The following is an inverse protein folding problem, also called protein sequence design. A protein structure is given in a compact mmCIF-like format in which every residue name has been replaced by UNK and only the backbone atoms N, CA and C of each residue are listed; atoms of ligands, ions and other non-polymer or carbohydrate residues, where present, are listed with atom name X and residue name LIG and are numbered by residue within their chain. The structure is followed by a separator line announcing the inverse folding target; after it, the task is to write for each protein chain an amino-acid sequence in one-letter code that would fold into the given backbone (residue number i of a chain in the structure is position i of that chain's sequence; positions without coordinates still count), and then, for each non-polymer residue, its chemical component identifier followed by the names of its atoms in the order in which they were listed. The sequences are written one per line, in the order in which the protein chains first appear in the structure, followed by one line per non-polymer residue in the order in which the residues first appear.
data_IF_273963155525
#
_entry.id   IF_273963155525
#
_cell.length_a   1.000
_cell.length_b   1.000
_cell.length_c   1.000
_cell.angle_alpha   90.00
_cell.angle_beta   90.00
_cell.angle_gamma   90.00
#
_symmetry.space_group_name_H-M   'P 1'
#
loop_
_entity.id
_entity.type
_entity.pdbx_description
1 polymer ?
#
# COMPACT_ATOMS: atom_id res chain seq x y z
N UNK A 1 -25.17 42.62 13.12
CA UNK A 1 -24.95 42.08 11.46
C UNK A 1 -25.58 40.64 11.39
N UNK A 2 -26.32 40.66 10.49
CA UNK A 2 -27.60 39.53 10.34
C UNK A 2 -26.45 38.06 9.86
N UNK A 3 -26.92 36.90 10.32
CA UNK A 3 -26.44 35.61 10.50
C UNK A 3 -27.27 35.00 9.18
N UNK A 4 -26.64 34.51 8.31
CA UNK A 4 -27.43 33.82 7.19
C UNK A 4 -27.87 32.38 7.67
N UNK A 5 -28.93 31.90 7.84
CA UNK A 5 -29.16 30.77 7.77
C UNK A 5 -29.24 29.96 6.74
N UNK A 6 -28.65 28.79 6.65
CA UNK A 6 -28.76 27.84 5.14
C UNK A 6 -29.84 27.07 5.44
N UNK A 7 -31.16 27.71 4.64
CA UNK A 7 -31.61 26.38 4.03
C UNK A 7 -32.85 25.66 5.17
N UNK A 8 -32.86 26.04 6.32
CA UNK A 8 -33.92 25.37 6.63
C UNK A 8 -35.05 25.98 7.03
N UNK A 9 -36.21 25.09 6.78
CA UNK A 9 -37.75 25.35 7.52
C UNK A 9 -37.62 26.72 8.20
N UNK A 10 -38.38 28.24 8.54
CA UNK A 10 -38.08 29.25 9.19
C UNK A 10 -38.68 29.03 10.18
N UNK A 11 -38.16 29.67 11.44
CA UNK A 11 -39.05 29.54 12.80
C UNK A 11 -40.03 29.57 13.03
N UNK A 12 -41.01 28.81 14.08
CA UNK A 12 -42.32 29.52 14.52
C UNK A 12 -42.29 30.62 15.36
N UNK A 13 -41.56 30.68 16.20
CA UNK A 13 -40.67 32.04 17.04
C UNK A 13 -39.75 32.60 17.46
N UNK A 14 -39.78 34.15 17.53
CA UNK A 14 -38.56 34.96 17.64
C UNK A 14 -38.02 34.97 19.12
N UNK A 15 -36.47 35.19 18.85
CA UNK A 15 -35.86 35.19 20.07
C UNK A 15 -36.35 36.08 21.14
N UNK A 16 -37.04 37.01 20.99
CA UNK A 16 -37.69 37.83 21.97
C UNK A 16 -38.79 36.78 22.58
N UNK A 17 -39.48 36.02 21.63
CA UNK A 17 -40.35 35.14 21.80
C UNK A 17 -39.78 33.96 23.33
N UNK A 18 -38.76 33.70 22.86
CA UNK A 18 -38.06 32.73 23.86
C UNK A 18 -37.47 33.04 24.87
N UNK A 19 -36.77 34.49 24.76
CA UNK A 19 -36.72 34.95 26.12
C UNK A 19 -38.33 35.64 26.93
N UNK A 20 -39.03 36.10 26.01
CA UNK A 20 -40.18 36.03 27.38
C UNK A 20 -40.58 34.84 27.87
N UNK A 21 -40.83 33.86 26.74
CA UNK A 21 -41.73 32.77 27.45
C UNK A 21 -40.78 31.94 28.66
N UNK A 22 -39.21 32.03 28.93
CA UNK A 22 -37.89 32.02 29.85
C UNK A 22 -38.77 32.96 31.09
N UNK A 23 -39.09 34.01 30.82
CA UNK A 23 -39.04 34.84 32.13
C UNK A 23 -40.60 34.46 32.61
N UNK A 24 -41.37 34.08 31.86
CA UNK A 24 -42.81 33.42 32.24
C UNK A 24 -42.65 32.19 33.32
N UNK A 25 -42.11 31.50 32.13
CA UNK A 25 -41.58 29.99 33.44
C UNK A 25 -40.76 30.54 34.56
N UNK A 26 -39.92 31.21 34.73
CA UNK A 26 -39.31 31.53 35.92
C UNK A 26 -40.09 32.69 37.25
N UNK A 27 -40.60 32.96 36.31
CA UNK A 27 -42.41 34.30 37.37
C UNK A 27 -42.82 32.86 37.77
N UNK A 28 -43.27 31.82 37.15
CA UNK A 28 -44.03 30.43 37.60
C UNK A 28 -42.93 29.73 38.78
N UNK A 29 -41.77 30.04 38.87
CA UNK A 29 -41.19 29.12 40.01
C UNK A 29 -40.99 27.81 38.84
N UNK A 30 -41.29 28.09 37.83
CA UNK A 30 -40.95 26.08 37.45
C UNK A 30 -40.03 26.28 36.77
N UNK A 31 -39.31 24.73 36.49
CA UNK A 31 -37.95 24.64 36.05
C UNK A 31 -38.03 25.05 34.13
N UNK A 32 -36.67 25.96 34.01
CA UNK A 32 -36.90 25.91 32.49
C UNK A 32 -35.99 25.37 31.88
N UNK A 33 -37.11 24.34 31.30
CA UNK A 33 -36.96 23.27 29.97
C UNK A 33 -37.70 23.45 28.58
N UNK A 34 -37.02 22.30 27.92
CA UNK A 34 -37.55 22.47 26.86
C UNK A 34 -39.31 22.56 26.49
N UNK A 35 -40.03 21.72 27.76
CA UNK A 35 -41.63 21.13 27.56
C UNK A 35 -42.56 22.41 28.51
N UNK A 36 -41.95 23.08 29.47
CA UNK A 36 -42.29 23.79 30.02
C UNK A 36 -41.88 25.58 28.97
N UNK A 37 -41.16 25.87 28.63
CA UNK A 37 -41.04 26.56 27.68
C UNK A 37 -42.13 26.23 26.30
N UNK A 38 -42.34 25.15 25.57
CA UNK A 38 -43.50 25.01 24.95
C UNK A 38 -44.57 25.18 25.20
N UNK A 39 -44.63 24.61 26.43
CA UNK A 39 -46.17 25.05 27.04
C UNK A 39 -46.35 26.58 27.38
N UNK A 40 -45.29 27.26 27.49
CA UNK A 40 -45.66 28.85 27.96
C UNK A 40 -45.51 29.89 26.37
N UNK A 41 -45.13 29.21 25.28
CA UNK A 41 -44.95 29.74 24.29
C UNK A 41 -46.50 29.64 23.39
N UNK A 42 -47.60 28.60 23.92
CA UNK A 42 -48.03 27.74 23.18
C UNK A 42 -49.63 28.65 23.95
N UNK A 43 -49.45 28.81 25.59
CA UNK A 43 -50.54 28.82 26.20
C UNK A 43 -50.80 30.74 26.28
N UNK A 44 -49.32 31.11 26.77
CA UNK A 44 -49.26 32.82 27.31
C UNK A 44 -48.79 33.52 25.69
N UNK A 45 -48.10 32.44 24.98
CA UNK A 45 -47.65 33.64 23.63
C UNK A 45 -48.35 33.32 22.25
N UNK A 46 -49.56 32.19 22.31
CA UNK A 46 -50.21 31.69 21.13
C UNK A 46 -49.67 31.46 20.35
N UNK A 47 -48.62 30.68 20.27
CA UNK A 47 -48.02 29.62 19.07
C UNK A 47 -48.78 28.82 18.80
N UNK A 48 -49.17 28.82 17.48
CA UNK A 48 -50.21 27.88 16.42
C UNK A 48 -49.67 26.77 16.13
N UNK A 49 -47.86 26.71 16.08
CA UNK A 49 -47.38 25.68 15.48
C UNK A 49 -46.48 25.33 16.70
N UNK A 50 -46.04 23.60 17.00
CA UNK A 50 -45.11 23.40 17.62
C UNK A 50 -43.73 23.47 17.64
N UNK A 51 -43.06 23.76 18.32
CA UNK A 51 -41.26 23.80 18.00
C UNK A 51 -40.83 22.64 18.15
N UNK A 52 -39.36 22.04 17.49
CA UNK A 52 -39.29 21.13 17.22
C UNK A 52 -38.36 20.78 18.59
N UNK A 53 -38.71 20.16 19.48
CA UNK A 53 -37.76 19.84 21.03
C UNK A 53 -36.64 19.90 20.63
N UNK A 54 -35.41 19.46 20.15
CA UNK A 54 -34.15 19.17 19.94
C UNK A 54 -34.00 20.53 19.49
N UNK A 55 -34.09 21.17 18.13
CA UNK A 55 -33.91 22.99 17.83
C UNK A 55 -34.17 23.48 18.99
N UNK A 56 -35.10 23.90 19.68
CA UNK A 56 -35.67 24.55 20.96
C UNK A 56 -34.49 24.61 21.99
N UNK A 57 -34.42 22.94 22.44
CA UNK A 57 -33.50 22.92 23.27
C UNK A 57 -32.05 23.95 23.41
N UNK A 58 -31.60 23.53 22.06
CA UNK A 58 -30.14 23.88 21.72
C UNK A 58 -30.01 25.57 21.63
N UNK A 59 -31.28 25.93 21.50
CA UNK A 59 -31.51 27.29 21.23
C UNK A 59 -31.76 28.24 22.95
N UNK A 60 -32.60 27.24 23.36
CA UNK A 60 -32.36 27.48 25.06
C UNK A 60 -31.05 27.45 25.69
N UNK A 61 -30.76 26.49 25.49
CA UNK A 61 -29.26 26.04 25.87
C UNK A 61 -27.97 28.02 25.51
N UNK A 62 -28.03 28.06 24.55
CA UNK A 62 -27.18 28.98 23.75
C UNK A 62 -27.97 30.66 23.91
N UNK A 63 -29.25 30.45 24.65
CA UNK A 63 -30.15 31.68 25.17
C UNK A 63 -29.66 31.67 26.87
N UNK A 64 -29.48 30.45 27.43
CA UNK A 64 -29.01 30.56 28.68
C UNK A 64 -27.71 30.54 29.27
N UNK A 65 -26.92 30.11 28.51
CA UNK A 65 -25.43 30.27 28.37
C UNK A 65 -25.26 32.01 27.96
N UNK A 66 -25.83 32.65 26.72
CA UNK A 66 -25.93 33.96 26.64
C UNK A 66 -25.86 34.85 28.13
N UNK A 67 -27.31 34.73 28.39
CA UNK A 67 -27.97 35.42 29.87
C UNK A 67 -26.81 35.04 31.14
N UNK A 68 -25.84 34.37 31.39
CA UNK A 68 -25.08 33.57 32.19
C UNK A 68 -24.13 34.54 31.56
N UNK A 69 -23.19 34.44 30.67
CA UNK A 69 -22.28 35.33 30.25
C UNK A 69 -22.40 36.84 30.46
N UNK A 70 -23.42 37.71 30.17
CA UNK A 70 -24.03 38.53 30.47
C UNK A 70 -24.12 39.16 31.92
N UNK A 71 -24.93 38.34 32.37
CA UNK A 71 -24.96 38.74 34.30
C UNK A 71 -23.23 38.54 34.93
N UNK A 72 -22.53 37.72 33.86
CA UNK A 72 -21.37 37.70 34.89
C UNK A 72 -20.53 38.70 34.19
N UNK A 73 -20.14 39.14 33.01
CA UNK A 73 -20.08 40.42 32.93
C UNK A 73 -20.26 41.44 33.37
N UNK A 74 -21.52 41.75 33.79
CA UNK A 74 -21.85 42.90 35.03
C UNK A 74 -21.47 42.60 36.08
N UNK A 75 -21.36 41.12 36.60
CA UNK A 75 -20.98 41.36 38.01
C UNK A 75 -19.67 41.60 38.22
N UNK A 76 -18.50 40.89 36.67
CA UNK A 76 -17.11 41.46 36.88
C UNK A 76 -16.96 42.90 36.68
N UNK A 77 -17.75 43.49 36.20
CA UNK A 77 -17.66 44.89 35.97
C UNK A 77 -17.89 45.75 37.17
N UNK A 78 -18.56 45.07 38.48
CA UNK A 78 -18.67 45.47 39.12
C UNK A 78 -17.67 45.55 40.39
N UNK A 79 -16.77 44.47 39.91
CA UNK A 79 -15.56 44.42 40.93
C UNK A 79 -14.65 45.81 40.80
N UNK A 80 -13.88 45.78 42.20
CA UNK A 80 -12.73 46.86 42.16
C UNK A 80 -11.80 46.92 41.03
N UNK A 81 -11.21 48.01 40.17
CA UNK A 81 -10.17 47.61 38.99
C UNK A 81 -8.81 47.31 39.76
N UNK A 82 -8.32 47.10 40.68
CA UNK A 82 -7.68 46.74 41.53
C UNK A 82 -7.54 45.12 41.47
N UNK A 83 -8.66 44.43 41.43
CA UNK A 83 -8.92 42.89 41.65
C UNK A 83 -9.40 42.15 40.18
N UNK A 84 -9.52 43.01 39.20
CA UNK A 84 -9.92 42.75 38.10
C UNK A 84 -8.29 42.87 37.31
N UNK A 85 -7.36 43.58 37.66
CA UNK A 85 -5.78 43.73 37.27
C UNK A 85 -4.95 42.84 37.70
N UNK A 86 -5.46 42.70 39.19
CA UNK A 86 -4.92 40.84 39.51
C UNK A 86 -5.12 39.81 39.23
N UNK A 87 -6.34 39.71 38.71
CA UNK A 87 -6.41 38.37 38.25
C UNK A 87 -6.51 38.09 36.71
N UNK A 88 -6.04 39.25 36.50
CA UNK A 88 -5.59 39.57 34.93
C UNK A 88 -4.20 39.56 34.44
N UNK A 89 -4.05 39.51 35.16
CA UNK A 89 -2.27 39.67 35.57
C UNK A 89 -2.09 37.98 36.24
N UNK A 90 -2.56 37.26 37.02
CA UNK A 90 -2.66 35.93 37.23
C UNK A 90 -2.73 34.73 35.93
N UNK A 91 -4.28 35.57 35.05
CA UNK A 91 -4.32 34.88 34.04
C UNK A 91 -3.34 34.62 32.99
N UNK A 92 -2.94 35.63 32.57
CA UNK A 92 -1.77 36.35 31.81
C UNK A 92 -0.45 35.17 31.93
N UNK A 93 -0.14 35.26 33.40
CA UNK A 93 1.10 34.41 33.82
C UNK A 93 0.76 33.15 34.04
N UNK A 94 -0.53 32.31 33.83
CA UNK A 94 -0.85 31.12 33.83
C UNK A 94 -1.05 30.54 32.60
N UNK A 95 -1.25 31.49 31.17
CA UNK A 95 -1.42 31.17 30.07
C UNK A 95 0.06 31.12 29.72
N UNK A 96 0.64 32.26 30.27
CA UNK A 96 2.62 32.07 29.55
C UNK A 96 2.84 30.85 29.97
N UNK A 97 2.98 30.11 31.04
CA UNK A 97 3.28 29.18 31.87
C UNK A 97 2.64 28.25 30.79
N UNK A 98 1.47 28.15 30.72
CA UNK A 98 0.89 26.33 30.45
C UNK A 98 1.30 26.87 28.68
N UNK A 99 1.25 27.88 27.86
CA UNK A 99 1.76 27.84 26.59
C UNK A 99 3.06 27.48 26.36
N UNK A 100 4.30 28.12 27.29
CA UNK A 100 5.71 26.97 27.15
C UNK A 100 5.54 26.10 27.29
N UNK A 101 5.20 25.33 28.39
CA UNK A 101 4.93 23.63 28.84
C UNK A 101 4.52 23.46 27.50
N UNK A 102 3.36 23.22 27.04
CA UNK A 102 2.89 23.01 26.35
C UNK A 102 3.77 22.85 24.83
N UNK A 103 4.32 24.00 24.21
CA UNK A 103 5.50 24.58 23.46
C UNK A 103 6.59 23.22 23.48
N UNK A 104 7.09 23.39 25.05
CA UNK A 104 8.16 22.16 25.18
C UNK A 104 7.78 20.74 25.21
N UNK A 105 6.32 20.67 25.19
CA UNK A 105 5.85 18.81 24.89
C UNK A 105 5.86 18.86 23.55
N UNK A 106 5.03 19.83 22.83
CA UNK A 106 5.36 19.54 21.57
C UNK A 106 6.54 19.33 20.90
N UNK A 107 7.46 20.24 20.71
CA UNK A 107 9.06 20.11 20.96
C UNK A 107 9.66 18.52 21.35
N UNK A 108 9.67 18.64 22.27
CA UNK A 108 9.79 17.16 22.85
C UNK A 108 9.52 15.75 21.58
N UNK A 109 7.75 15.98 21.74
CA UNK A 109 7.38 14.91 21.08
C UNK A 109 8.07 15.09 19.69
N UNK A 110 8.10 16.43 18.73
CA UNK A 110 8.84 16.07 17.14
C UNK A 110 9.97 16.06 17.35
N UNK A 111 10.77 16.08 18.34
CA UNK A 111 12.13 15.33 18.20
C UNK A 111 12.31 14.07 18.70
N UNK A 112 11.81 13.59 19.45
CA UNK A 112 11.82 12.08 19.26
C UNK A 112 10.88 11.28 18.27
N UNK A 113 9.78 11.85 17.68
CA UNK A 113 9.56 11.40 16.27
C UNK A 113 10.78 11.56 15.21
N UNK A 114 11.12 12.54 15.15
CA UNK A 114 11.91 12.66 14.10
C UNK A 114 13.43 11.66 13.99
N UNK A 115 13.65 11.60 15.13
CA UNK A 115 15.08 10.66 15.33
C UNK A 115 14.72 9.50 14.35
N UNK A 116 13.64 8.90 14.71
CA UNK A 116 13.62 6.76 14.40
C UNK A 116 13.35 7.48 12.72
N UNK A 117 12.06 8.29 12.60
CA UNK A 117 12.23 8.42 11.03
C UNK A 117 13.65 8.93 10.16
N UNK A 118 14.01 9.32 10.90
CA UNK A 118 15.48 9.56 10.11
C UNK A 118 16.07 8.08 9.95
N UNK A 119 16.12 7.91 11.23
CA UNK A 119 16.74 6.11 11.06
C UNK A 119 16.41 5.13 10.16
N UNK A 120 14.67 5.33 10.23
CA UNK A 120 14.00 4.82 9.10
C UNK A 120 14.13 4.75 7.86
N UNK A 121 14.22 6.03 7.39
CA UNK A 121 14.55 6.27 6.25
C UNK A 121 15.91 5.89 5.67
N UNK A 122 17.08 6.11 6.54
CA UNK A 122 18.40 5.54 6.31
C UNK A 122 18.38 3.98 6.18
N UNK A 123 17.93 3.50 6.55
CA UNK A 123 17.58 2.11 6.87
C UNK A 123 16.93 1.33 5.40
N UNK A 124 15.62 1.89 4.74
CA UNK A 124 14.92 2.04 3.39
C UNK A 124 15.79 2.30 2.41
N UNK A 125 16.67 3.17 2.55
CA UNK A 125 17.37 3.61 1.32
C UNK A 125 18.69 2.82 1.66
N UNK A 126 19.41 1.54 2.65
CA UNK A 126 20.31 0.95 2.49
C UNK A 126 19.17 -0.07 1.52
N UNK A 127 18.70 -0.61 2.06
CA UNK A 127 17.91 -1.91 1.69
C UNK A 127 17.22 -1.59 -0.42
N UNK A 128 17.14 -0.18 -0.47
CA UNK A 128 16.54 -0.24 -2.08
C UNK A 128 18.19 -0.16 -2.72
N UNK A 129 19.00 -0.01 -2.06
CA UNK A 129 20.76 -0.15 -2.69
C UNK A 129 20.66 -1.49 -2.61
N UNK A 130 20.53 -2.04 -1.82
CA UNK A 130 20.85 -4.00 -1.79
C UNK A 130 19.70 -4.19 -2.92
N UNK A 131 18.76 -3.95 -3.47
CA UNK A 131 17.88 -4.65 -3.72
C UNK A 131 18.33 -4.19 -5.26
N UNK A 132 18.23 -3.50 -5.52
CA UNK A 132 19.23 -2.81 -7.17
C UNK A 132 20.16 -3.68 -7.42
N UNK A 133 21.07 -3.54 -6.30
CA UNK A 133 23.05 -4.46 -6.41
C UNK A 133 21.73 -6.00 -6.71
N UNK A 134 21.42 -6.78 -5.98
CA UNK A 134 20.69 -8.15 -6.36
C UNK A 134 20.24 -7.95 -7.64
N UNK A 135 19.32 -6.98 -8.26
CA UNK A 135 18.51 -7.12 -9.20
C UNK A 135 19.73 -7.37 -10.44
N UNK A 136 20.86 -6.36 -10.68
CA UNK A 136 21.48 -6.15 -11.27
C UNK A 136 22.63 -7.91 -11.49
N UNK A 137 22.99 -8.16 -10.15
CA UNK A 137 23.23 -9.34 -10.09
C UNK A 137 22.18 -10.90 -10.84
N UNK A 138 20.80 -10.57 -10.57
CA UNK A 138 19.80 -11.38 -11.32
C UNK A 138 20.03 -11.40 -12.80
N UNK A 139 19.86 -10.24 -13.32
CA UNK A 139 20.26 -9.53 -14.84
C UNK A 139 21.43 -10.46 -15.40
N UNK A 140 22.63 -9.92 -14.56
CA UNK A 140 23.83 -10.69 -15.13
C UNK A 140 23.77 -11.91 -15.24
N UNK A 141 23.20 -13.05 -14.43
CA UNK A 141 23.52 -14.20 -13.98
C UNK A 141 22.22 -14.70 -15.38
N UNK A 142 21.22 -14.55 -15.48
CA UNK A 142 20.52 -14.78 -16.26
C UNK A 142 20.64 -14.35 -18.22
N UNK A 143 21.71 -13.40 -18.01
CA UNK A 143 22.37 -12.96 -19.09
C UNK A 143 23.94 -13.93 -19.58
N UNK A 144 23.87 -14.78 -18.16
CA UNK A 144 25.48 -15.99 -18.38
C UNK A 144 24.35 -17.07 -18.60
N UNK A 145 23.90 -17.70 -18.02
CA UNK A 145 22.86 -18.40 -18.54
C UNK A 145 22.10 -18.78 -19.73
N UNK A 146 21.97 -17.75 -20.77
CA UNK A 146 21.50 -18.14 -21.71
C UNK A 146 22.98 -18.01 -22.92
N UNK A 147 23.56 -17.22 -22.52
CA UNK A 147 25.19 -17.33 -23.68
C UNK A 147 25.32 -18.71 -23.16
N UNK A 148 25.24 -19.89 -22.08
CA UNK A 148 25.71 -20.74 -21.53
C UNK A 148 24.76 -22.35 -22.66
N UNK A 149 23.63 -21.95 -22.54
CA UNK A 149 22.45 -22.74 -23.43
C UNK A 149 22.63 -22.64 -24.60
N UNK A 150 22.75 -21.58 -25.38
CA UNK A 150 23.25 -21.01 -26.68
C UNK A 150 24.49 -22.28 -27.16
N UNK A 151 25.75 -22.10 -25.61
CA UNK A 151 26.81 -22.57 -26.27
C UNK A 151 26.34 -24.13 -25.95
N UNK A 152 25.74 -24.84 -25.39
CA UNK A 152 25.48 -26.44 -25.16
C UNK A 152 25.05 -26.55 -26.39
N UNK A 153 23.50 -25.83 -26.83
CA UNK A 153 23.18 -26.05 -27.94
C UNK A 153 23.77 -26.28 -29.15
N UNK A 154 24.98 -25.43 -29.08
CA UNK A 154 26.01 -25.51 -30.63
C UNK A 154 26.62 -26.74 -30.64
N UNK A 155 27.09 -27.23 -29.22
CA UNK A 155 27.85 -28.31 -29.00
C UNK A 155 27.67 -29.38 -29.37
N UNK A 156 25.80 -29.59 -28.81
CA UNK A 156 25.00 -30.33 -29.21
C UNK A 156 24.81 -30.58 -30.80
N UNK A 157 24.73 -29.35 -31.33
CA UNK A 157 25.41 -29.79 -32.78
C UNK A 157 25.95 -30.17 -33.79
N UNK A 158 27.15 -29.64 -33.21
CA UNK A 158 28.38 -30.66 -33.46
C UNK A 158 28.61 -31.62 -33.31
N UNK A 159 28.14 -32.05 -32.11
CA UNK A 159 28.39 -34.12 -31.69
C UNK A 159 27.44 -34.67 -33.09
N UNK A 160 25.85 -34.20 -33.45
CA UNK A 160 25.13 -34.83 -34.03
C UNK A 160 25.83 -35.01 -35.15
N UNK A 161 26.66 -33.64 -35.50
CA UNK A 161 27.15 -33.88 -37.31
C UNK A 161 28.33 -34.86 -37.01
N UNK A 162 29.32 -35.13 -36.02
CA UNK A 162 30.18 -36.17 -35.61
C UNK A 162 29.68 -37.57 -35.65
N UNK A 163 28.69 -37.64 -35.11
CA UNK A 163 27.93 -39.28 -35.40
C UNK A 163 27.61 -39.68 -36.31
N UNK A 164 26.62 -38.36 -36.94
CA UNK A 164 26.02 -39.07 -38.69
C UNK A 164 27.71 -39.04 -38.95
N UNK A 165 28.47 -38.31 -39.04
CA UNK A 165 30.02 -38.52 -39.70
C UNK A 165 30.21 -40.03 -39.37
N UNK A 166 30.71 -40.41 -38.18
CA UNK A 166 30.74 -41.65 -37.79
C UNK A 166 29.86 -43.00 -38.39
N UNK A 167 28.79 -42.47 -37.92
CA UNK A 167 27.70 -43.67 -39.03
C UNK A 167 27.88 -43.47 -40.54
N UNK A 168 28.48 -42.51 -41.00
CA UNK A 168 28.80 -42.64 -42.62
C UNK A 168 29.98 -43.65 -42.72
N UNK A 169 31.29 -43.32 -42.52
CA UNK A 169 32.11 -43.90 -42.09
C UNK A 169 32.18 -44.97 -42.03
N UNK A 170 31.34 -45.84 -40.84
CA UNK A 170 31.07 -47.05 -40.32
C UNK A 170 30.46 -47.66 -41.70
N UNK A 171 29.69 -46.86 -42.06
CA UNK A 171 29.22 -47.84 -43.66
C UNK A 171 30.00 -48.32 -44.55
N UNK A 172 30.98 -47.04 -45.04
CA UNK A 172 32.55 -47.47 -46.00
C UNK A 172 32.97 -48.35 -45.31
N UNK A 173 33.53 -48.86 -44.21
CA UNK A 173 33.88 -49.57 -43.76
C UNK A 173 33.01 -51.26 -43.96
N UNK A 174 32.16 -51.37 -43.70
CA UNK A 174 31.44 -52.23 -43.79
C UNK A 174 31.72 -52.58 -45.69
N UNK A 175 31.14 -51.89 -46.47
CA UNK A 175 31.42 -52.19 -47.55
C UNK A 175 32.67 -52.56 -48.40
N UNK A 176 33.66 -51.80 -47.62
CA UNK A 176 35.14 -51.78 -48.17
C UNK A 176 35.74 -53.54 -47.38
N UNK A 177 35.08 -53.73 -46.49
CA UNK A 177 35.31 -55.21 -45.80
C UNK A 177 34.43 -56.52 -46.45
N UNK A 178 33.31 -56.25 -47.05
CA UNK A 178 32.68 -56.77 -47.90
C UNK A 178 33.51 -56.88 -49.01
N UNK A 179 33.50 -55.90 -49.68
CA UNK A 179 34.57 -56.02 -51.22
C UNK A 179 35.52 -56.77 -51.05
N UNK A 180 36.35 -56.82 -50.04
CA UNK A 180 37.58 -57.79 -49.32
C UNK A 180 37.48 -58.77 -49.69
N UNK A 181 36.27 -59.57 -48.89
CA UNK A 181 35.89 -60.62 -48.79
C UNK A 181 35.61 -61.21 -50.10
N UNK A 182 35.16 -60.28 -51.09
CA UNK A 182 34.45 -61.06 -52.39
C UNK A 182 35.94 -61.11 -52.94
N UNK A 183 36.79 -60.25 -53.12
CA UNK A 183 37.39 -60.41 -53.91
C UNK A 183 39.02 -61.72 -53.10
N UNK A 184 39.04 -62.27 -51.54
CA UNK A 184 39.41 -63.50 -51.35
C UNK A 184 38.43 -64.46 -51.99
N UNK A 185 37.25 -64.33 -52.23
CA UNK A 185 36.39 -65.87 -52.36
C UNK A 185 36.86 -65.81 -54.17
N UNK A 186 37.01 -64.71 -55.30
CA UNK A 186 37.42 -64.45 -56.26
C UNK A 186 38.96 -65.13 -56.53
N UNK A 187 39.53 -64.75 -55.53
CA UNK A 187 41.06 -65.61 -55.99
C UNK A 187 41.11 -67.14 -55.49
N UNK A 188 40.37 -67.47 -54.58
CA UNK A 188 40.46 -68.69 -53.72
C UNK A 188 39.57 -69.61 -55.15
N UNK A 189 38.55 -69.31 -56.04
CA UNK A 189 38.44 -70.05 -56.56
C UNK A 189 39.27 -69.64 -57.83
N UNK A 190 39.81 -68.81 -58.23
CA UNK A 190 40.87 -68.84 -59.63
C UNK A 190 42.04 -69.84 -59.05
N UNK A 191 42.74 -69.90 -57.76
CA UNK A 191 43.45 -71.14 -57.34
C UNK A 191 42.43 -72.01 -57.64
N UNK A 192 41.16 -72.73 -56.94
CA UNK A 192 40.69 -73.81 -57.09
C UNK A 192 40.93 -74.34 -58.86
N UNK A 193 40.26 -73.38 -59.66
CA UNK A 193 39.73 -73.58 -60.99
C UNK A 193 41.39 -74.40 -61.64
N UNK A 194 42.65 -73.51 -61.36
CA UNK A 194 44.37 -73.64 -61.24
C UNK A 194 44.78 -75.30 -61.61
N UNK A 195 44.36 -75.39 -59.80
CA UNK A 195 44.47 -76.46 -59.28
C UNK A 195 44.12 -77.74 -60.08
N UNK A 196 42.22 -77.53 -60.47
CA UNK A 196 41.78 -78.62 -61.27
C UNK A 196 42.58 -78.70 -62.76
N UNK A 197 43.08 -77.76 -63.09
CA UNK A 197 43.59 -77.90 -64.57
C UNK A 197 44.97 -79.05 -64.60
N UNK A 198 45.23 -78.76 -63.65
CA UNK A 198 46.40 -79.15 -63.39
C UNK A 198 46.71 -80.66 -62.75
N UNK A 199 45.56 -80.97 -62.26
CA UNK A 199 44.93 -82.53 -61.71
C UNK A 199 44.39 -82.89 -63.24
N UNK A 200 43.89 -82.38 -64.15
CA UNK A 200 43.54 -83.11 -65.83
C UNK A 200 44.79 -83.37 -66.80
N UNK A 201 45.80 -82.61 -66.24
CA UNK A 201 47.20 -82.77 -67.15
C UNK A 201 47.76 -84.19 -66.34
N UNK A 202 47.40 -84.82 -65.70
CA UNK A 202 48.14 -85.40 -64.80
C UNK A 202 47.85 -87.00 -65.60
N UNK A 203 48.66 -87.67 -66.87
CA UNK A 203 47.86 -88.75 -67.65
C UNK A 203 48.11 -89.99 -66.11
N UNK A 204 47.37 -90.76 -66.73
CA UNK A 204 47.17 -91.84 -66.14
C UNK A 204 48.28 -92.83 -65.98
N UNK A 205 49.46 -92.96 -65.53
CA UNK A 205 50.35 -94.20 -65.75
C UNK A 205 49.58 -95.27 -65.09
N UNK A 206 49.13 -96.47 -66.25
CA UNK A 206 49.03 -97.47 -65.80
C UNK A 206 50.69 -97.89 -66.07
N UNK A 207 51.01 -99.33 -65.02
CA UNK A 207 50.04 -100.35 -64.82
C UNK A 207 49.76 -100.81 -63.79
#
# INVERSE_FOLDING_TARGET
MSQNTRGGRKRSYSSDDLGKAVAIVEASCNEVNSQTIIAALKDELGLQTTPRKETLERELEAFLERRTEERNAVLVSQLPPVIREMVGGFVAGMEAQFLLASANAYRILTDENRKPLEAVQRYVALLENQNADLKRSVESQQEQIQTLQDQVAAKDAELRKKDDAIDGLNRQVEDLARNADLERMFEALIEKRISAFSKREAPAERP
#
